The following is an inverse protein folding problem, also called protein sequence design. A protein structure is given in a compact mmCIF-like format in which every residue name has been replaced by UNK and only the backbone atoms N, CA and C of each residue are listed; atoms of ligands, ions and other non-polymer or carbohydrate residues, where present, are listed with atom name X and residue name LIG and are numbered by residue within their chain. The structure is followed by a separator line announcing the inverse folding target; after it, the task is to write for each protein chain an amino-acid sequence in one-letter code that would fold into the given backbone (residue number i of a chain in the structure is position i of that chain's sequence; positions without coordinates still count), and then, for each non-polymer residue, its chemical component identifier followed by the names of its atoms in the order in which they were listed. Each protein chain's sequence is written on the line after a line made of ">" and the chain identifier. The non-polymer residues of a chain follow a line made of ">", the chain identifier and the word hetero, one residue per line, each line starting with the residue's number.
data_IF_955642102042
#
_entry.id   IF_955642102042
#
_cell.length_a   1.000
_cell.length_b   1.000
_cell.length_c   1.000
_cell.angle_alpha   90.00
_cell.angle_beta   90.00
_cell.angle_gamma   90.00
#
_symmetry.space_group_name_H-M   'P 1'
#
loop_
_entity.id
_entity.type
_entity.pdbx_description
1 polymer ?
#
# COMPACT_ATOMS: atom_id res chain seq x y z
N UNK A 1 -52.87 -0.98 20.69
CA UNK A 1 -51.27 0.20 19.98
C UNK A 1 -50.70 -0.89 19.91
N UNK A 2 -50.40 -0.85 18.66
CA UNK A 2 -49.68 -2.05 17.92
C UNK A 2 -48.27 -0.74 17.69
N UNK A 3 -47.06 -1.67 18.27
CA UNK A 3 -46.25 -0.96 18.47
C UNK A 3 -44.94 -1.39 17.23
N UNK A 4 -44.99 -0.86 16.07
CA UNK A 4 -44.00 -1.60 14.92
C UNK A 4 -42.67 -1.10 15.25
N UNK A 5 -42.01 -1.60 16.01
CA UNK A 5 -40.47 -1.17 15.81
C UNK A 5 -40.15 -1.27 14.39
N UNK A 6 -39.99 -0.30 13.83
CA UNK A 6 -39.18 -0.73 12.78
C UNK A 6 -37.86 -1.22 12.81
N UNK A 7 -37.59 -2.33 11.86
CA UNK A 7 -36.32 -2.97 12.33
C UNK A 7 -35.46 -2.07 11.18
N UNK A 8 -34.98 -1.13 11.93
CA UNK A 8 -33.38 -0.75 11.22
C UNK A 8 -32.90 -1.72 10.27
N UNK A 9 -32.78 -1.98 9.08
CA UNK A 9 -31.86 -3.23 8.65
C UNK A 9 -30.45 -2.75 8.22
N UNK A 10 -29.69 -3.74 8.95
CA UNK A 10 -28.12 -3.24 8.73
C UNK A 10 -27.86 -4.25 7.51
N UNK A 11 -27.92 -2.30 6.61
CA UNK A 11 -27.37 -2.62 5.66
C UNK A 11 -26.41 -1.47 5.91
N UNK A 12 -24.88 -1.94 6.11
CA UNK A 12 -23.45 -2.85 5.06
C UNK A 12 -22.74 -3.44 5.58
N UNK A 13 -23.04 -4.76 5.37
CA UNK A 13 -21.74 -5.96 5.63
C UNK A 13 -20.31 -4.73 4.66
N UNK A 14 -20.48 -3.98 4.87
CA UNK A 14 -18.85 -3.78 4.23
C UNK A 14 -17.98 -4.80 4.60
N UNK A 15 -17.79 -5.71 3.95
CA UNK A 15 -16.48 -6.23 4.03
C UNK A 15 -15.07 -5.91 3.34
N UNK A 16 -13.73 -6.05 3.52
CA UNK A 16 -13.08 -5.10 2.53
C UNK A 16 -13.31 -4.90 1.20
N UNK A 17 -13.60 -3.65 0.35
CA UNK A 17 -13.79 -3.43 -0.68
C UNK A 17 -12.63 -3.85 -1.04
N UNK A 18 -12.39 -4.51 -2.04
CA UNK A 18 -11.06 -4.77 -3.13
C UNK A 18 -11.17 -3.06 -3.69
N UNK A 19 -9.74 -2.92 -3.71
CA UNK A 19 -9.17 -1.52 -4.27
C UNK A 19 -9.58 -1.34 -5.69
N UNK A 20 -9.61 -2.49 -6.67
CA UNK A 20 -9.50 -2.65 -7.67
C UNK A 20 -11.59 -2.34 -8.26
N UNK A 21 -11.96 -2.70 -7.31
CA UNK A 21 -13.60 -2.41 -7.21
C UNK A 21 -13.73 -1.16 -6.87
N UNK A 22 -13.22 0.07 -5.61
CA UNK A 22 -13.01 0.92 -5.45
C UNK A 22 -12.74 1.85 -6.63
N UNK A 23 -11.60 1.88 -7.45
CA UNK A 23 -10.92 2.64 -8.31
C UNK A 23 -11.79 2.87 -9.64
N UNK A 24 -12.44 1.40 -9.69
CA UNK A 24 -13.68 1.25 -10.42
C UNK A 24 -15.17 1.46 -10.35
N UNK A 25 -15.28 2.13 -9.66
CA UNK A 25 -16.79 2.21 -8.92
C UNK A 25 -17.32 3.34 -9.95
N UNK A 26 -18.82 2.35 -10.43
CA UNK A 26 -19.30 3.43 -11.94
C UNK A 26 -18.77 3.21 -13.08
N UNK A 27 -17.71 2.75 -13.49
CA UNK A 27 -18.07 2.27 -14.70
C UNK A 27 -18.27 0.89 -14.78
N UNK A 28 -18.25 0.71 -16.72
CA UNK A 28 -18.82 -0.40 -17.13
C UNK A 28 -17.56 -1.72 -17.50
N UNK A 29 -18.24 -2.62 -17.76
CA UNK A 29 -16.86 -3.83 -17.45
C UNK A 29 -16.08 -3.92 -18.39
N UNK A 30 -16.74 -3.22 -19.81
CA UNK A 30 -15.24 -3.05 -20.68
C UNK A 30 -14.33 -2.15 -20.30
N UNK A 31 -14.59 -0.68 -19.72
CA UNK A 31 -13.56 0.32 -19.07
C UNK A 31 -12.92 -0.43 -18.07
N UNK A 32 -13.47 -1.22 -16.95
CA UNK A 32 -13.02 -1.35 -15.95
C UNK A 32 -11.79 -2.71 -16.50
N UNK A 33 -12.25 -3.01 -17.24
CA UNK A 33 -10.86 -3.94 -18.31
C UNK A 33 -10.05 -3.67 -18.51
N UNK A 34 -10.15 -2.25 -19.46
CA UNK A 34 -8.90 -1.37 -19.74
C UNK A 34 -8.42 -0.95 -19.01
N UNK A 35 -9.21 -0.11 -17.34
CA UNK A 35 -8.77 0.43 -16.52
C UNK A 35 -7.40 -0.12 -15.79
N UNK A 36 -7.91 -1.58 -15.68
CA UNK A 36 -6.96 -2.51 -15.02
C UNK A 36 -5.88 -2.99 -16.10
N UNK A 37 -5.93 -3.31 -17.36
CA UNK A 37 -5.03 -3.65 -18.35
C UNK A 37 -3.71 -2.70 -18.55
N UNK A 38 -4.62 -1.19 -18.88
CA UNK A 38 -3.67 -0.05 -18.88
C UNK A 38 -2.85 -0.37 -17.55
N UNK A 39 -3.65 0.15 -16.70
CA UNK A 39 -2.81 0.01 -15.45
C UNK A 39 -1.29 -0.63 -14.87
N UNK A 40 -1.63 -2.43 -15.15
CA UNK A 40 -0.67 -3.43 -15.03
C UNK A 40 -0.02 -2.92 -16.24
N UNK A 41 -0.09 -2.76 -17.41
CA UNK A 41 0.98 -2.22 -19.31
C UNK A 41 1.63 -0.89 -18.38
N UNK A 42 0.88 0.05 -17.50
CA UNK A 42 1.88 1.36 -16.89
C UNK A 42 3.40 0.74 -15.68
N UNK A 43 2.76 -0.19 -15.27
CA UNK A 43 3.99 -0.39 -14.06
C UNK A 43 4.69 -1.71 -15.00
N UNK A 44 4.73 -2.52 -16.09
CA UNK A 44 5.60 -3.08 -16.68
C UNK A 44 6.16 -2.55 -17.75
N UNK A 45 5.54 -1.09 -18.00
CA UNK A 45 6.53 -0.77 -19.04
C UNK A 45 7.86 -0.15 -18.75
N UNK A 46 8.98 -0.50 -19.34
CA UNK A 46 10.12 -0.29 -18.91
C UNK A 46 10.63 1.35 -19.63
N UNK A 47 9.82 2.06 -20.44
CA UNK A 47 10.09 3.04 -21.16
C UNK A 47 10.35 2.92 -22.39
N UNK A 48 9.87 4.27 -22.98
CA UNK A 48 9.89 4.18 -24.37
C UNK A 48 11.65 4.12 -25.25
N UNK A 49 12.46 3.93 -24.50
CA UNK A 49 13.57 3.52 -25.68
C UNK A 49 13.50 2.10 -25.10
N UNK A 50 13.33 1.58 -24.72
CA UNK A 50 13.37 -0.18 -23.91
C UNK A 50 12.33 -1.08 -24.74
N UNK A 51 10.76 -0.60 -24.16
CA UNK A 51 9.79 -1.32 -24.42
C UNK A 51 8.84 -0.58 -25.43
N UNK A 52 7.77 -0.98 -26.00
CA UNK A 52 6.75 -0.63 -26.64
C UNK A 52 5.07 -0.37 -25.98
N UNK A 53 4.64 0.27 -25.96
CA UNK A 53 3.23 0.19 -25.09
C UNK A 53 2.35 -1.04 -25.68
N UNK A 54 2.80 -1.95 -26.93
CA UNK A 54 1.78 -2.85 -27.38
C UNK A 54 2.90 -3.85 -26.31
N UNK A 55 4.08 -4.55 -26.33
CA UNK A 55 5.05 -5.26 -25.64
C UNK A 55 4.66 -5.25 -23.77
N UNK A 56 4.19 -3.79 -23.65
CA UNK A 56 4.04 -3.66 -21.88
C UNK A 56 2.74 -4.36 -22.11
N UNK A 57 1.58 -4.37 -22.74
CA UNK A 57 0.25 -4.60 -22.80
C UNK A 57 0.18 -6.30 -22.62
N UNK A 58 0.82 -6.45 -23.95
CA UNK A 58 1.39 -8.27 -24.04
C UNK A 58 2.24 -9.11 -22.93
N UNK A 59 3.23 -8.42 -21.77
CA UNK A 59 3.30 -8.89 -20.75
C UNK A 59 2.25 -8.37 -19.93
N UNK A 60 1.30 -7.53 -19.67
CA UNK A 60 0.64 -7.38 -18.80
C UNK A 60 -0.90 -8.81 -19.23
N UNK A 61 -0.87 -8.54 -20.46
CA UNK A 61 -1.76 -10.05 -20.51
C UNK A 61 -1.59 -11.29 -19.99
N UNK A 62 -0.04 -11.80 -19.97
CA UNK A 62 0.73 -12.79 -19.82
C UNK A 62 0.69 -12.60 -18.10
N UNK A 63 0.98 -11.51 -17.45
CA UNK A 63 1.05 -11.21 -16.24
C UNK A 63 -0.30 -11.75 -15.64
N UNK A 64 -1.68 -11.36 -16.35
CA UNK A 64 -2.86 -11.62 -15.98
C UNK A 64 -3.67 -13.06 -16.60
N UNK A 65 -2.60 -14.09 -17.04
CA UNK A 65 -3.08 -14.65 -17.73
C UNK A 65 -4.29 -14.90 -18.51
N UNK A 66 -4.53 -13.71 -19.41
CA UNK A 66 -5.06 -13.72 -20.51
C UNK A 66 -5.02 -13.76 -21.60
N UNK A 67 -5.59 -14.25 -22.77
CA UNK A 67 -4.77 -14.28 -23.94
C UNK A 67 -4.62 -12.45 -24.60
N UNK A 68 -3.86 -12.75 -25.45
CA UNK A 68 -2.96 -11.93 -25.80
C UNK A 68 -3.90 -10.96 -27.16
N UNK A 69 -4.83 -11.22 -27.87
CA UNK A 69 -5.72 -11.23 -28.72
C UNK A 69 -7.23 -10.40 -27.82
N UNK A 70 -7.47 -11.05 -26.50
CA UNK A 70 -8.46 -10.26 -25.74
C UNK A 70 -8.02 -8.62 -25.55
N UNK A 71 -6.53 -9.17 -24.84
CA UNK A 71 -5.75 -7.80 -24.31
C UNK A 71 -5.94 -6.93 -25.53
N UNK A 72 -5.38 -7.14 -26.19
CA UNK A 72 -5.23 -6.16 -27.95
C UNK A 72 -6.66 -5.49 -28.19
N UNK A 73 -7.96 -6.43 -27.81
CA UNK A 73 -8.95 -5.62 -28.17
C UNK A 73 -9.56 -5.29 -26.97
N UNK A 74 -9.59 -5.42 -25.90
CA UNK A 74 -9.84 -4.63 -24.95
C UNK A 74 -9.05 -3.17 -24.83
N UNK A 75 -7.86 -3.17 -25.07
CA UNK A 75 -6.90 -1.66 -25.28
C UNK A 75 -7.60 -1.00 -26.76
N UNK A 76 -7.70 -1.65 -27.95
CA UNK A 76 -8.19 -0.62 -29.25
C UNK A 76 -9.67 -0.36 -29.20
N UNK A 77 -10.64 -1.37 -28.68
CA UNK A 77 -11.77 -1.52 -28.43
C UNK A 77 -12.98 -1.02 -27.16
N UNK A 78 -12.13 -0.74 -26.14
CA UNK A 78 -12.83 -0.81 -24.92
C UNK A 78 -14.29 -0.20 -24.47
N UNK A 79 -14.07 0.89 -25.69
CA UNK A 79 -15.20 2.16 -25.50
C UNK A 79 -16.67 1.59 -26.36
N UNK A 80 -16.18 0.80 -27.52
CA UNK A 80 -16.95 0.32 -28.30
C UNK A 80 -17.29 -1.42 -28.20
N UNK A 81 -16.91 -1.99 -27.02
CA UNK A 81 -17.14 -3.36 -26.37
C UNK A 81 -18.56 -3.47 -25.55
N UNK A 82 -19.41 -4.13 -25.75
CA UNK A 82 -20.11 -4.66 -25.07
C UNK A 82 -20.25 -5.42 -24.28
N UNK A 83 -19.43 -6.31 -23.93
CA UNK A 83 -18.87 -7.45 -23.01
C UNK A 83 -17.45 -7.95 -23.55
N UNK A 84 -17.04 -8.09 -22.06
CA UNK A 84 -15.69 -8.43 -21.65
C UNK A 84 -16.19 -10.13 -20.81
N UNK A 85 -15.42 -11.22 -21.37
CA UNK A 85 -15.61 -12.36 -20.39
C UNK A 85 -15.18 -12.43 -18.75
N UNK A 86 -15.82 -12.84 -18.29
CA UNK A 86 -16.39 -12.60 -16.43
C UNK A 86 -14.57 -13.57 -16.09
N UNK A 87 -13.67 -14.53 -16.53
CA UNK A 87 -12.83 -14.72 -16.14
C UNK A 87 -11.23 -13.75 -16.49
N UNK A 88 -12.23 -13.23 -17.70
CA UNK A 88 -10.74 -12.27 -18.36
C UNK A 88 -11.14 -10.84 -16.78
N UNK A 89 -12.00 -9.92 -17.02
CA UNK A 89 -12.56 -9.56 -15.90
C UNK A 89 -11.80 -9.17 -14.16
N UNK A 90 -11.94 -11.25 -14.03
CA UNK A 90 -11.36 -11.61 -12.62
C UNK A 90 -9.99 -11.20 -12.38
N UNK A 91 -9.50 -12.69 -13.52
CA UNK A 91 -7.63 -12.23 -13.76
C UNK A 91 -7.18 -10.73 -13.82
N UNK A 92 -8.02 -10.36 -14.42
CA UNK A 92 -7.08 -8.27 -14.49
C UNK A 92 -7.40 -7.96 -12.92
N UNK A 93 -8.49 -7.55 -12.26
CA UNK A 93 -8.74 -7.48 -11.56
C UNK A 93 -7.86 -7.86 -10.03
N UNK A 94 -7.62 -9.44 -9.73
CA UNK A 94 -7.31 -10.03 -8.94
C UNK A 94 -5.15 -9.55 -9.09
N UNK A 95 -5.12 -9.89 -10.47
CA UNK A 95 -3.40 -9.08 -11.00
C UNK A 95 -3.40 -7.42 -10.61
N UNK A 96 -4.62 -6.64 -10.75
CA UNK A 96 -4.54 -5.06 -10.31
C UNK A 96 -4.32 -5.00 -8.94
N UNK A 97 -5.18 -6.02 -8.14
CA UNK A 97 -4.92 -6.22 -6.56
C UNK A 97 -3.65 -6.47 -6.18
N UNK A 98 -2.83 -7.45 -6.77
CA UNK A 98 -1.84 -7.79 -6.44
C UNK A 98 -0.42 -6.74 -6.45
N UNK A 99 -0.67 -6.01 -7.67
CA UNK A 99 0.11 -4.92 -7.96
C UNK A 99 0.09 -3.66 -7.28
N UNK A 100 -0.94 -3.13 -6.74
CA UNK A 100 -1.17 -2.36 -5.21
C UNK A 100 -0.81 -2.53 -4.03
N UNK A 101 -1.05 -4.13 -3.74
CA UNK A 101 -0.63 -4.54 -2.83
C UNK A 101 0.99 -4.59 -2.40
N UNK A 102 1.60 -4.95 -3.41
CA UNK A 102 3.18 -4.79 -3.00
C UNK A 102 3.77 -3.11 -3.12
N UNK A 103 3.53 -2.37 -3.21
CA UNK A 103 4.25 -0.96 -2.85
C UNK A 103 3.52 -0.81 -1.65
N UNK A 104 2.48 -0.89 -1.19
CA UNK A 104 1.65 -0.90 0.30
C UNK A 104 2.67 -1.69 1.06
N UNK A 105 3.13 -2.49 0.71
CA UNK A 105 3.82 -3.75 1.34
C UNK A 105 4.96 -3.13 2.33
N UNK A 106 5.80 -2.63 0.95
CA UNK A 106 6.76 -2.36 0.80
C UNK A 106 6.70 -0.77 1.63
N UNK A 107 6.21 0.00 1.61
CA UNK A 107 5.47 0.84 2.66
C UNK A 107 6.05 0.68 3.97
N UNK A 108 4.45 0.00 4.04
CA UNK A 108 4.69 -0.82 5.39
C UNK A 108 5.88 -1.05 6.17
N UNK A 109 6.69 -1.89 5.77
CA UNK A 109 8.17 -2.15 5.88
C UNK A 109 9.05 -1.26 6.10
N UNK A 110 8.88 0.05 5.25
CA UNK A 110 10.15 1.48 5.61
C UNK A 110 9.17 2.36 6.94
N UNK A 111 7.94 2.56 7.27
CA UNK A 111 7.47 3.03 8.22
C UNK A 111 7.80 2.06 9.55
N UNK A 112 7.96 0.76 9.62
CA UNK A 112 8.26 0.08 10.99
C UNK A 112 9.75 0.33 11.43
N UNK A 113 10.55 -0.20 9.98
CA UNK A 113 12.14 0.22 9.97
C UNK A 113 12.62 1.96 10.70
N UNK A 114 11.47 2.66 10.19
CA UNK A 114 11.88 4.38 10.59
C UNK A 114 11.01 4.10 12.42
N UNK A 115 10.22 3.17 12.94
CA UNK A 115 9.90 3.38 14.03
C UNK A 115 10.38 2.96 14.20
N UNK A 116 11.59 1.23 14.29
CA UNK A 116 12.76 1.14 15.09
C UNK A 116 13.59 1.83 15.38
N UNK A 117 14.55 2.28 14.53
CA UNK A 117 15.11 3.70 13.93
C UNK A 117 14.71 5.12 15.50
N UNK A 118 13.47 4.78 15.37
CA UNK A 118 13.28 6.14 16.21
C UNK A 118 13.44 5.90 17.57
N UNK A 119 12.54 4.67 17.89
CA UNK A 119 12.90 3.70 19.34
C UNK A 119 14.27 3.75 19.88
N UNK A 120 15.20 3.45 18.88
CA UNK A 120 16.88 3.24 19.42
C UNK A 120 17.11 4.45 19.92
N UNK A 121 16.67 5.75 18.88
CA UNK A 121 17.39 6.48 19.35
C UNK A 121 17.08 7.63 20.67
N UNK A 122 15.89 7.02 20.59
CA UNK A 122 14.87 7.58 21.80
C UNK A 122 15.70 7.18 23.10
N UNK A 123 15.79 5.56 23.06
CA UNK A 123 16.52 4.30 23.68
C UNK A 123 18.10 5.02 24.00
N UNK A 124 18.51 5.55 23.10
CA UNK A 124 20.00 5.64 23.24
C UNK A 124 20.43 7.54 24.09
N UNK A 125 19.15 8.78 23.45
CA UNK A 125 19.05 9.58 24.51
C UNK A 125 18.43 9.06 26.16
N UNK A 126 17.62 8.75 26.74
CA UNK A 126 17.75 8.33 27.21
C UNK A 126 18.59 7.77 28.38
N UNK A 127 19.80 6.66 27.69
CA UNK A 127 20.66 6.35 28.52
C UNK A 127 21.93 7.08 28.75
N UNK A 128 22.10 8.34 27.58
CA UNK A 128 22.68 9.30 27.63
C UNK A 128 21.93 10.63 29.01
N UNK A 129 20.74 10.65 28.30
CA UNK A 129 20.44 11.70 29.87
C UNK A 129 21.26 11.01 31.36
N UNK A 130 20.71 9.86 31.38
CA UNK A 130 20.94 9.01 32.94
C UNK A 130 21.92 8.77 33.10
N UNK A 131 23.37 8.47 32.11
CA UNK A 131 24.49 8.73 32.52
C UNK A 131 25.01 10.10 32.61
N UNK A 132 24.37 10.89 32.28
CA UNK A 132 24.78 12.52 32.19
C UNK A 132 24.39 13.02 33.53
N UNK A 133 23.15 12.88 33.90
CA UNK A 133 22.69 12.83 35.16
C UNK A 133 23.80 11.96 36.54
N UNK A 134 23.96 11.06 36.46
CA UNK A 134 24.80 10.22 37.66
C UNK A 134 26.36 10.74 37.54
N UNK A 135 26.79 11.29 36.02
CA UNK A 135 28.41 11.77 35.94
C UNK A 135 28.31 13.18 36.71
N UNK A 136 27.08 13.95 37.00
CA UNK A 136 27.15 14.55 37.54
C UNK A 136 26.96 15.01 38.97
N UNK A 137 25.98 14.00 39.39
CA UNK A 137 25.86 13.50 41.04
C UNK A 137 27.16 13.09 41.79
N UNK A 138 27.91 12.10 40.95
CA UNK A 138 29.34 11.99 41.26
C UNK A 138 30.25 13.04 41.56
N UNK A 139 30.14 13.66 40.38
CA UNK A 139 31.35 14.93 40.65
C UNK A 139 30.82 15.88 42.03
N UNK A 140 29.94 16.17 42.18
CA UNK A 140 29.32 16.77 43.25
C UNK A 140 29.36 15.87 44.63
N UNK A 141 29.04 14.79 44.65
CA UNK A 141 29.89 13.84 45.67
C UNK A 141 31.62 14.22 46.74
N UNK A 142 32.12 14.46 45.34
CA UNK A 142 33.66 14.22 45.67
C UNK A 142 34.02 15.61 46.27
N UNK A 143 33.25 16.71 45.45
CA UNK A 143 33.67 18.12 45.78
C UNK A 143 33.48 18.52 47.36
N UNK A 144 32.56 17.73 48.22
CA UNK A 144 31.98 18.18 49.41
C UNK A 144 33.14 17.23 50.16
N UNK A 145 33.63 16.13 50.07
CA UNK A 145 34.10 15.46 50.82
C UNK A 145 35.73 15.97 50.91
N UNK A 146 36.32 17.09 50.27
CA UNK A 146 37.58 17.23 50.03
C UNK A 146 37.19 18.36 50.83
N UNK A 147 36.40 19.18 51.31
CA UNK A 147 36.09 20.52 51.47
C UNK A 147 36.46 20.77 53.01
N UNK A 148 36.36 19.78 54.56
CA UNK A 148 36.77 19.51 55.65
C UNK A 148 37.46 19.74 55.99
N UNK A 149 39.00 19.57 55.75
CA UNK A 149 40.15 19.75 55.94
C UNK A 149 41.02 21.21 55.76
N UNK A 150 40.67 21.86 56.11
CA UNK A 150 41.70 22.98 55.83
C UNK A 150 41.88 24.04 57.02
N UNK A 151 42.36 24.30 58.09
CA UNK A 151 42.27 24.76 59.26
C UNK A 151 43.05 25.95 58.91
#
# INVERSE_FOLDING_TARGET
>A
MSDTSFVESDTVSAGPKLRAMADTEGMSYPEKASFWLESLAKWLHRGPRVDTWASARDDAADCAGIRPSMAARIWHRSKDMKFVDGETLVNLMMKYEEFCEKPEAAAAKYRAERLRLRGKHAAAHEGRSVNGLRARHARDRSSKVQGIHGN
#
